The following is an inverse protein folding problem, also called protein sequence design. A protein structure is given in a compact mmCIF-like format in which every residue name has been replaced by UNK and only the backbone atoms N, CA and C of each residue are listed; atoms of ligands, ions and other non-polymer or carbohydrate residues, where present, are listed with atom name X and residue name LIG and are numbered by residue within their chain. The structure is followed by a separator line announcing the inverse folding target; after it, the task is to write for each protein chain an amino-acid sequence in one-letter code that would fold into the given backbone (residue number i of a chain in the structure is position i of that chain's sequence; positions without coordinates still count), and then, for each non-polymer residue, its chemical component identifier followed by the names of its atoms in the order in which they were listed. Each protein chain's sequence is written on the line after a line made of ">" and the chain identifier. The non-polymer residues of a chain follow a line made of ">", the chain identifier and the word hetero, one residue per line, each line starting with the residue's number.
data_IF_372975118583
#
_entry.id   IF_372975118583
#
_cell.length_a   1.000
_cell.length_b   1.000
_cell.length_c   1.000
_cell.angle_alpha   90.00
_cell.angle_beta   90.00
_cell.angle_gamma   90.00
#
_symmetry.space_group_name_H-M   'P 1'
#
loop_
_entity.id
_entity.type
_entity.pdbx_description
1 polymer ?
#
# COMPACT_ATOMS: atom_id res chain seq x y z
N UNK A 1 -16.02 19.83 -12.68
CA UNK A 1 -14.92 19.32 -12.85
C UNK A 1 -15.17 17.74 -13.46
N UNK A 2 -15.20 17.24 -14.57
CA UNK A 2 -15.34 16.25 -15.18
C UNK A 2 -14.76 15.08 -14.14
N UNK A 3 -15.58 14.62 -14.07
CA UNK A 3 -15.65 13.00 -13.56
C UNK A 3 -15.12 12.46 -14.13
N UNK A 4 -13.71 12.24 -14.58
CA UNK A 4 -12.82 11.25 -15.23
C UNK A 4 -13.17 9.47 -14.67
N UNK A 5 -13.90 8.63 -15.39
CA UNK A 5 -14.54 7.70 -14.72
C UNK A 5 -12.91 6.93 -14.59
N UNK A 6 -12.64 6.75 -13.43
CA UNK A 6 -11.32 5.22 -13.22
C UNK A 6 -11.69 4.23 -14.12
N UNK A 7 -10.41 3.59 -14.66
CA UNK A 7 -10.61 2.67 -15.71
C UNK A 7 -8.98 2.23 -15.44
N UNK A 8 -9.22 0.96 -15.09
CA UNK A 8 -7.82 0.09 -15.30
C UNK A 8 -7.97 -0.71 -15.84
N UNK A 9 -7.26 -0.88 -16.81
CA UNK A 9 -6.68 -1.81 -18.07
C UNK A 9 -7.77 -1.99 -18.34
N UNK A 10 -8.52 -1.25 -19.12
CA UNK A 10 -9.86 -1.04 -19.85
C UNK A 10 -10.89 -1.38 -18.76
N UNK A 11 -11.11 -1.70 -17.62
CA UNK A 11 -11.99 -1.99 -17.18
C UNK A 11 -12.54 -1.21 -16.18
N UNK A 12 -14.00 -0.90 -15.71
CA UNK A 12 -14.60 -0.04 -14.89
C UNK A 12 -14.14 -0.65 -12.96
N UNK A 13 -14.38 0.04 -12.29
CA UNK A 13 -14.11 -0.42 -10.73
C UNK A 13 -15.22 -1.53 -10.69
N UNK A 14 -16.52 -1.09 -11.24
CA UNK A 14 -17.59 -2.06 -10.97
C UNK A 14 -17.37 -3.55 -11.42
N UNK A 15 -16.71 -3.49 -12.61
CA UNK A 15 -16.81 -4.70 -13.45
C UNK A 15 -14.94 -5.36 -12.65
N UNK A 16 -14.16 -4.91 -12.28
CA UNK A 16 -13.21 -5.09 -11.29
C UNK A 16 -13.75 -6.02 -10.19
N UNK A 17 -14.67 -5.68 -9.40
CA UNK A 17 -15.55 -5.79 -8.03
C UNK A 17 -16.47 -7.12 -8.36
N UNK A 18 -16.88 -7.25 -9.56
CA UNK A 18 -17.35 -8.20 -9.80
C UNK A 18 -16.76 -9.94 -10.26
N UNK A 19 -15.60 -9.25 -10.79
CA UNK A 19 -14.68 -10.64 -11.26
C UNK A 19 -13.96 -11.62 -9.87
N UNK A 20 -13.80 -12.86 -10.90
CA UNK A 20 -13.18 -13.86 -9.80
C UNK A 20 -11.70 -13.06 -9.53
N UNK A 21 -11.15 -14.36 -8.56
CA UNK A 21 -9.83 -14.12 -8.37
C UNK A 21 -8.87 -14.59 -9.57
N UNK A 22 -9.27 -15.65 -10.14
CA UNK A 22 -8.60 -16.21 -10.84
C UNK A 22 -8.37 -14.57 -12.34
N UNK A 23 -9.62 -14.55 -12.59
CA UNK A 23 -9.71 -13.70 -14.02
C UNK A 23 -9.33 -12.27 -13.52
N UNK A 24 -9.01 -11.37 -12.22
CA UNK A 24 -8.38 -10.75 -11.89
C UNK A 24 -6.83 -10.70 -11.97
N UNK A 25 -6.35 -12.04 -11.55
CA UNK A 25 -5.16 -12.39 -11.47
C UNK A 25 -4.31 -12.29 -13.04
N UNK A 26 -5.08 -12.79 -14.34
CA UNK A 26 -4.88 -12.45 -16.04
C UNK A 26 -4.91 -10.96 -15.90
N UNK A 27 -5.58 -10.00 -15.46
CA UNK A 27 -5.62 -8.32 -15.57
C UNK A 27 -3.99 -7.89 -14.22
N UNK A 28 -4.15 -8.05 -13.30
CA UNK A 28 -2.90 -7.90 -12.70
C UNK A 28 -1.50 -8.25 -13.16
N UNK A 29 -0.42 -7.09 -12.65
CA UNK A 29 1.09 -7.42 -13.25
C UNK A 29 1.78 -8.71 -12.52
N UNK A 30 2.64 -8.93 -12.94
CA UNK A 30 3.00 -10.51 -13.02
C UNK A 30 3.54 -11.13 -11.57
N UNK A 31 4.19 -9.84 -10.50
CA UNK A 31 4.37 -9.90 -9.15
C UNK A 31 2.65 -10.66 -8.36
N UNK A 32 1.70 -9.82 -8.76
CA UNK A 32 0.65 -10.08 -8.09
C UNK A 32 0.06 -11.12 -8.47
N UNK A 33 0.05 -11.48 -10.15
CA UNK A 33 -0.60 -12.52 -10.60
C UNK A 33 0.43 -13.98 -9.85
N UNK A 34 1.84 -14.09 -9.66
CA UNK A 34 2.08 -14.98 -8.99
C UNK A 34 1.42 -15.12 -7.30
N UNK A 35 1.25 -14.18 -6.76
CA UNK A 35 0.74 -13.91 -5.31
C UNK A 35 -0.52 -14.98 -5.27
N UNK A 36 -1.41 -14.14 -6.01
CA UNK A 36 -2.69 -15.04 -6.48
C UNK A 36 -3.61 -16.43 -6.61
N UNK A 37 -2.27 -16.82 -7.98
CA UNK A 37 -2.03 -18.06 -8.39
C UNK A 37 -1.65 -18.96 -7.11
N UNK A 38 -0.64 -18.72 -6.37
CA UNK A 38 -0.25 -19.29 -5.33
C UNK A 38 -0.81 -19.94 -4.00
N UNK A 39 -1.91 -18.40 -3.97
CA UNK A 39 -2.82 -18.39 -2.78
C UNK A 39 -2.08 -17.48 -1.83
N UNK A 40 -3.09 -16.68 -1.07
CA UNK A 40 -3.09 -15.80 -0.07
C UNK A 40 -2.55 -16.63 1.51
N UNK A 41 -2.19 -15.74 1.49
CA UNK A 41 -1.50 -16.48 3.61
C UNK A 41 -2.22 -16.53 4.35
N UNK A 42 -2.65 -17.48 5.39
CA UNK A 42 -3.41 -17.30 6.45
C UNK A 42 -3.83 -15.98 6.66
N UNK A 43 -2.82 -15.54 7.13
CA UNK A 43 -2.83 -13.96 7.50
C UNK A 43 -3.24 -12.71 6.78
N UNK A 44 -2.95 -13.09 5.27
CA UNK A 44 -3.74 -12.38 4.27
C UNK A 44 -5.12 -12.26 4.46
N UNK A 45 -5.52 -13.84 4.10
CA UNK A 45 -7.02 -14.02 4.34
C UNK A 45 -7.99 -13.68 4.98
N UNK A 46 -7.18 -13.96 6.39
CA UNK A 46 -8.18 -13.32 8.06
C UNK A 46 -8.10 -11.47 7.68
N UNK A 47 -7.27 -10.96 6.78
CA UNK A 47 -6.86 -9.12 6.85
C UNK A 47 -8.27 -9.01 5.74
N UNK A 48 -8.72 -9.82 4.58
CA UNK A 48 -9.35 -9.86 3.67
C UNK A 48 -11.29 -9.93 3.84
N UNK A 49 -11.10 -10.97 5.08
CA UNK A 49 -12.62 -11.55 5.61
C UNK A 49 -12.92 -10.38 6.36
N UNK A 50 -11.95 -9.76 7.57
CA UNK A 50 -12.12 -8.44 8.11
C UNK A 50 -12.36 -7.22 7.46
N UNK A 51 -11.77 -7.00 6.30
CA UNK A 51 -12.56 -6.18 5.26
C UNK A 51 -14.02 -6.47 5.04
N UNK A 52 -14.27 -7.35 4.23
CA UNK A 52 -15.08 -8.21 4.30
C UNK A 52 -16.08 -7.89 4.90
N UNK A 53 -16.01 -8.30 5.98
CA UNK A 53 -16.90 -8.12 7.14
C UNK A 53 -17.63 -6.47 7.80
N UNK A 54 -16.29 -5.89 7.76
CA UNK A 54 -16.81 -4.42 8.27
C UNK A 54 -18.01 -3.83 6.56
N UNK A 55 -17.10 -3.79 5.16
CA UNK A 55 -17.78 -3.37 4.18
C UNK A 55 -19.00 -3.93 4.05
N UNK A 56 -19.43 -5.39 4.76
CA UNK A 56 -20.83 -6.02 4.27
C UNK A 56 -21.75 -5.12 5.76
N UNK A 57 -20.88 -4.79 6.98
CA UNK A 57 -22.04 -3.84 7.69
C UNK A 57 -21.91 -2.68 7.69
N UNK A 58 -21.73 -1.97 6.39
CA UNK A 58 -21.08 -0.78 6.27
C UNK A 58 -20.72 0.20 7.56
N UNK A 59 -19.75 -0.15 8.56
CA UNK A 59 -18.61 0.54 9.41
C UNK A 59 -17.61 0.63 9.03
N UNK A 60 -17.29 2.11 8.96
CA UNK A 60 -15.74 2.86 8.80
C UNK A 60 -15.24 2.47 9.59
N UNK A 61 -14.35 1.68 10.00
CA UNK A 61 -13.66 1.01 10.99
C UNK A 61 -12.35 1.13 10.69
N UNK A 62 -11.06 1.68 11.04
CA UNK A 62 -10.01 1.36 10.70
C UNK A 62 -9.62 0.28 11.19
N UNK A 63 -8.58 -0.71 10.01
CA UNK A 63 -8.63 -2.25 9.99
C UNK A 63 -7.42 -1.88 10.71
N UNK A 64 -6.60 -2.16 11.57
CA UNK A 64 -4.95 -2.28 11.65
C UNK A 64 -4.82 -3.53 11.12
N UNK A 65 -3.35 -3.33 10.65
CA UNK A 65 -2.29 -4.38 9.83
C UNK A 65 -0.96 -4.49 9.96
N UNK A 66 -0.21 -5.83 10.01
CA UNK A 66 1.20 -5.29 10.24
C UNK A 66 1.26 -6.07 8.84
N UNK A 67 0.11 -6.28 8.22
CA UNK A 67 0.61 -7.76 6.82
C UNK A 67 1.06 -6.09 5.22
N UNK A 68 2.31 -6.01 5.50
CA UNK A 68 2.58 -5.09 4.34
C UNK A 68 2.78 -5.76 2.95
N UNK A 69 2.48 -7.02 2.74
CA UNK A 69 2.67 -7.79 1.64
C UNK A 69 1.53 -8.42 0.72
N UNK A 70 0.37 -7.69 1.58
CA UNK A 70 -0.88 -7.58 0.87
C UNK A 70 -0.66 -7.00 -0.97
N UNK A 71 -1.33 -7.13 -1.59
CA UNK A 71 -1.93 -6.70 -2.87
C UNK A 71 -3.25 -5.87 -2.57
N UNK A 72 -3.02 -5.03 -3.20
CA UNK A 72 -4.33 -3.94 -3.07
C UNK A 72 -5.40 -4.72 -3.84
N UNK A 73 -6.83 -5.44 -3.41
CA UNK A 73 -7.50 -5.90 -4.24
C UNK A 73 -8.77 -4.64 -4.46
N UNK A 74 -9.70 -4.48 -5.68
CA UNK A 74 -10.98 -4.38 -5.98
C UNK A 74 -11.81 -3.95 -4.61
N UNK A 75 -11.62 -5.11 -4.09
CA UNK A 75 -12.75 -5.42 -3.03
C UNK A 75 -12.36 -4.44 -1.58
N UNK A 76 -11.24 -3.81 -1.54
CA UNK A 76 -10.91 -3.05 -0.78
C UNK A 76 -10.49 -1.69 -0.84
N UNK A 77 -11.30 -1.18 -2.04
CA UNK A 77 -11.36 -0.07 -2.28
C UNK A 77 -12.55 0.26 -1.14
N UNK A 78 -12.27 2.20 -0.29
CA UNK A 78 -13.05 2.73 0.30
C UNK A 78 -13.14 2.35 1.48
N UNK A 79 -12.14 0.72 2.37
CA UNK A 79 -11.57 1.15 3.33
C UNK A 79 -10.45 1.55 3.68
N UNK A 80 -10.60 2.11 5.10
CA UNK A 80 -9.32 2.94 5.83
C UNK A 80 -8.82 1.65 6.41
N UNK A 81 -7.48 1.35 6.38
CA UNK A 81 -6.60 0.89 6.53
C UNK A 81 -5.06 1.13 7.55
N UNK A 82 -5.18 0.87 8.52
CA UNK A 82 -4.00 1.55 9.47
C UNK A 82 -2.49 0.01 9.56
N UNK A 83 -1.66 0.44 8.68
CA UNK A 83 -0.75 -0.93 8.22
C UNK A 83 0.71 -0.02 9.22
N UNK A 84 1.11 -0.94 9.81
CA UNK A 84 2.36 -0.80 10.49
C UNK A 84 3.50 -0.54 9.37
N UNK A 85 4.21 0.39 10.21
CA UNK A 85 5.67 1.34 9.43
C UNK A 85 7.25 0.78 10.16
N UNK A 86 6.92 0.08 11.42
CA UNK A 86 7.81 -0.42 11.99
C UNK A 86 7.57 0.35 13.70
N UNK A 87 7.28 1.33 13.73
CA UNK A 87 7.12 2.28 15.27
C UNK A 87 5.51 2.46 15.33
N UNK A 88 4.52 3.14 14.33
CA UNK A 88 3.02 3.15 14.10
C UNK A 88 2.54 2.84 13.15
N UNK A 89 1.31 2.91 13.43
CA UNK A 89 0.01 2.34 12.36
C UNK A 89 -0.25 3.82 11.13
N UNK A 90 0.43 3.72 10.25
CA UNK A 90 0.36 4.69 9.52
C UNK A 90 -1.48 4.36 8.59
N UNK A 91 -2.46 5.23 9.02
CA UNK A 91 -3.69 5.03 8.29
C UNK A 91 -3.79 5.74 6.92
N UNK A 92 -4.01 4.69 6.52
CA UNK A 92 -4.23 4.74 4.53
C UNK A 92 -5.80 4.65 4.26
N UNK A 93 -6.35 5.40 3.38
CA UNK A 93 -7.50 5.65 2.88
C UNK A 93 -7.45 4.97 1.28
N UNK A 94 -7.95 3.67 1.34
CA UNK A 94 -7.58 3.13 -0.14
C UNK A 94 -8.69 3.77 -1.40
N UNK A 95 -7.54 4.07 -2.42
CA UNK A 95 -8.76 4.64 -3.83
C UNK A 95 -8.14 4.14 -4.46
N UNK A 96 -8.95 4.04 -5.68
CA UNK A 96 -8.99 3.03 -6.86
C UNK A 96 -8.08 2.97 -7.67
N UNK A 97 -6.79 3.95 -7.54
CA UNK A 97 -5.64 4.16 -8.00
C UNK A 97 -4.43 3.32 -7.92
N UNK A 98 -4.87 2.44 -6.11
CA UNK A 98 -3.74 1.71 -5.84
C UNK A 98 -3.86 0.44 -5.81
N UNK A 99 -4.98 0.13 -6.88
CA UNK A 99 -5.18 -1.38 -7.23
C UNK A 99 -3.85 -1.41 -8.15
N UNK A 100 -3.34 -2.69 -7.74
CA UNK A 100 -2.15 -3.36 -8.07
C UNK A 100 -0.70 -2.58 -7.52
N UNK A 101 -0.81 -2.61 -6.77
CA UNK A 101 0.12 -1.86 -5.70
C UNK A 101 0.12 -2.90 -4.36
N UNK A 102 1.17 -2.94 -3.80
CA UNK A 102 1.29 -3.50 -2.06
C UNK A 102 0.77 -2.11 -0.87
N UNK A 103 -0.19 -2.97 0.07
CA UNK A 103 -0.45 -1.70 1.12
C UNK A 103 1.03 -1.42 2.01
N UNK A 104 1.89 -2.01 1.72
CA UNK A 104 3.75 -1.91 2.18
C UNK A 104 4.33 -0.65 1.50
N UNK A 105 3.59 -0.37 0.19
CA UNK A 105 4.08 1.20 -0.57
C UNK A 105 3.69 2.11 -0.08
N UNK A 106 2.82 2.17 0.54
CA UNK A 106 2.20 3.13 0.92
C UNK A 106 2.29 3.43 2.39
N UNK A 107 2.85 2.98 2.81
CA UNK A 107 3.71 3.22 4.06
C UNK A 107 5.00 3.14 4.61
N UNK A 108 5.77 4.79 5.01
CA UNK A 108 7.27 5.06 4.56
C UNK A 108 7.60 4.36 5.49
N UNK A 109 8.61 3.79 5.49
CA UNK A 109 9.70 2.79 6.79
C UNK A 109 10.11 4.05 7.22
N UNK A 110 11.11 5.10 6.45
CA UNK A 110 12.40 5.72 6.64
C UNK A 110 12.09 7.07 6.46
N UNK A 111 12.36 7.67 7.35
CA UNK A 111 12.65 9.63 6.73
C UNK A 111 12.86 9.49 5.84
N UNK A 112 12.45 10.62 5.32
CA UNK A 112 13.27 11.71 4.34
C UNK A 112 14.48 12.29 4.62
N UNK A 113 15.47 11.98 4.07
CA UNK A 113 17.00 12.16 4.95
C UNK A 113 17.00 13.80 4.31
N UNK A 114 16.87 15.05 4.71
CA UNK A 114 17.32 16.48 4.32
C UNK A 114 19.16 16.41 4.76
N UNK A 115 19.71 16.62 3.65
CA UNK A 115 21.44 16.81 3.80
C UNK A 115 21.36 17.96 4.34
N UNK A 116 22.34 18.05 5.43
CA UNK A 116 22.76 19.79 5.95
C UNK A 116 24.13 20.18 5.49
N UNK A 117 24.78 21.06 6.18
CA UNK A 117 25.79 21.71 6.13
C UNK A 117 26.78 20.44 6.11
N UNK A 118 27.80 20.72 5.65
CA UNK A 118 29.09 19.16 5.66
C UNK A 118 29.86 19.57 6.85
N UNK A 119 30.18 18.68 7.75
CA UNK A 119 31.09 19.17 8.90
C UNK A 119 32.31 19.17 8.83
N UNK A 120 32.97 19.76 9.48
CA UNK A 120 34.49 20.10 9.78
C UNK A 120 35.37 18.69 9.78
N UNK A 121 35.88 18.73 9.03
CA UNK A 121 36.64 17.35 8.57
C UNK A 121 35.74 16.45 7.12
N UNK A 122 34.72 16.79 6.53
CA UNK A 122 34.24 16.03 5.60
C UNK A 122 35.08 16.46 4.14
N UNK A 123 35.83 17.59 4.08
CA UNK A 123 36.97 17.80 3.23
C UNK A 123 38.52 17.73 3.51
N UNK A 124 39.58 17.13 2.76
CA UNK A 124 40.63 17.15 3.26
C UNK A 124 41.09 18.92 3.89
N UNK A 125 40.63 20.13 3.52
CA UNK A 125 41.12 21.23 3.36
C UNK A 125 40.16 22.06 4.67
N UNK A 126 38.77 20.90 5.68
CA UNK A 126 38.55 21.75 6.92
C UNK A 126 39.07 20.31 8.07
N UNK A 127 39.96 19.23 7.43
CA UNK A 127 40.53 18.44 8.46
C UNK A 127 41.74 19.26 9.80
N UNK A 128 42.52 20.27 9.27
CA UNK A 128 42.93 20.94 9.75
C UNK A 128 42.67 22.21 10.55
N UNK A 129 41.74 22.33 10.37
CA UNK A 129 40.90 23.92 10.88
C UNK A 129 40.67 23.56 12.89
N UNK A 130 41.04 24.15 13.47
CA UNK A 130 41.39 24.41 14.98
C UNK A 130 39.80 24.51 15.03
N UNK A 131 39.09 24.14 15.84
CA UNK A 131 37.90 23.99 16.57
C UNK A 131 38.64 24.98 17.74
N UNK A 132 38.15 26.26 17.78
CA UNK A 132 37.96 27.68 18.37
C UNK A 132 36.68 27.03 20.01
#
# INVERSE_FOLDING_TARGET
>A
MSSREFRYRGYTLEQLQNMTLDELANVMPSRIRRTLRRGLSIENKKLLDKVRKYKAMGIDKVIRTHRRDMPILPEMVGSKIAVHNGKEFVEITIVPEMIGHYLGEFAMTNKIVRHGKPGKGATRSSKFVPLK
#
